data_IF_479988219659
#
_entry.id   IF_479988219659
#
_cell.length_a   1.000
_cell.length_b   1.000
_cell.length_c   1.000
_cell.angle_alpha   90.00
_cell.angle_beta   90.00
_cell.angle_gamma   90.00
#
_symmetry.space_group_name_H-M   'P 1'
#
loop_
_entity.id
_entity.type
_entity.pdbx_description
1 polymer ?
#
# COMPACT_ATOMS: atom_id res chain seq x y z
N UNK A 1 13.28 -26.42 -26.97
CA UNK A 1 12.37 -26.13 -26.95
C UNK A 1 11.94 -26.17 -25.30
N UNK A 2 11.94 -25.47 -24.53
CA UNK A 2 12.06 -25.66 -23.20
C UNK A 2 10.83 -24.59 -22.00
N UNK A 3 10.24 -24.23 -23.07
CA UNK A 3 9.13 -23.09 -21.88
C UNK A 3 7.39 -23.48 -22.57
N UNK A 4 7.16 -25.06 -22.66
CA UNK A 4 5.73 -25.42 -23.46
C UNK A 4 5.42 -24.67 -24.21
N UNK A 5 5.86 -24.15 -25.34
CA UNK A 5 5.18 -23.51 -26.09
C UNK A 5 4.79 -24.28 -27.71
N UNK A 6 3.63 -23.91 -28.06
CA UNK A 6 3.23 -24.94 -29.49
C UNK A 6 3.69 -24.28 -30.66
N UNK A 7 3.30 -24.75 -31.58
CA UNK A 7 3.59 -24.07 -33.27
C UNK A 7 3.04 -22.61 -33.53
N UNK A 8 1.90 -22.48 -32.52
CA UNK A 8 1.05 -21.52 -33.10
C UNK A 8 1.51 -20.25 -32.11
N UNK A 9 3.05 -20.21 -31.53
CA UNK A 9 3.95 -19.05 -30.29
C UNK A 9 4.27 -18.48 -31.62
N UNK A 10 5.15 -18.96 -32.77
CA UNK A 10 5.48 -18.17 -33.34
C UNK A 10 4.76 -17.40 -34.81
N UNK A 11 3.48 -17.69 -35.10
CA UNK A 11 2.34 -16.72 -35.39
C UNK A 11 1.84 -16.00 -34.88
N UNK A 12 1.68 -16.08 -33.63
CA UNK A 12 1.25 -15.26 -32.76
C UNK A 12 2.91 -13.79 -32.21
N UNK A 13 3.84 -14.71 -32.50
CA UNK A 13 4.86 -13.29 -32.20
C UNK A 13 4.99 -12.48 -33.49
N UNK A 14 5.16 -13.28 -34.65
CA UNK A 14 4.88 -12.41 -35.94
C UNK A 14 3.76 -11.17 -36.25
N UNK A 15 2.63 -11.41 -35.39
CA UNK A 15 1.60 -11.06 -35.72
C UNK A 15 1.81 -9.94 -34.94
N UNK A 16 2.03 -10.05 -33.77
CA UNK A 16 2.22 -9.15 -32.51
C UNK A 16 3.32 -8.06 -32.79
N UNK A 17 4.09 -8.63 -33.32
CA UNK A 17 5.18 -7.64 -33.86
C UNK A 17 5.07 -6.85 -34.59
N UNK A 18 4.53 -7.71 -35.81
CA UNK A 18 4.06 -6.78 -36.76
C UNK A 18 2.79 -5.69 -36.70
N UNK A 19 2.19 -5.62 -35.81
CA UNK A 19 1.61 -4.86 -35.65
C UNK A 19 2.16 -3.73 -33.82
N UNK A 20 3.34 -3.94 -33.34
CA UNK A 20 3.78 -2.98 -32.26
C UNK A 20 5.03 -3.97 -31.83
N UNK A 21 6.17 -3.81 -32.73
CA UNK A 21 7.42 -4.40 -32.15
C UNK A 21 7.96 -3.53 -30.87
N UNK A 22 7.68 -2.90 -30.73
CA UNK A 22 8.33 -1.52 -29.59
C UNK A 22 7.20 -2.22 -28.05
N UNK A 23 6.11 -1.77 -28.36
CA UNK A 23 5.33 -2.93 -27.28
C UNK A 23 5.22 -3.78 -26.79
N UNK A 24 5.38 -4.86 -27.87
CA UNK A 24 5.20 -6.62 -27.96
C UNK A 24 6.68 -6.97 -27.18
N UNK A 25 7.85 -6.26 -27.76
CA UNK A 25 9.35 -6.62 -26.90
C UNK A 25 8.65 -6.31 -25.35
N UNK A 26 8.63 -4.75 -24.93
CA UNK A 26 8.40 -4.23 -23.71
C UNK A 26 7.46 -5.27 -22.89
N UNK A 27 6.25 -5.72 -23.66
CA UNK A 27 5.48 -6.70 -22.43
C UNK A 27 5.52 -7.95 -22.17
N UNK A 28 6.67 -8.81 -23.29
CA UNK A 28 7.17 -9.92 -23.25
C UNK A 28 8.59 -9.39 -22.33
N UNK A 29 9.44 -8.73 -22.36
CA UNK A 29 10.50 -8.67 -21.50
C UNK A 29 10.51 -7.82 -20.35
N UNK A 30 9.34 -6.55 -20.27
CA UNK A 30 9.60 -6.01 -19.13
C UNK A 30 8.35 -5.90 -18.28
N UNK A 31 6.81 -6.57 -18.78
CA UNK A 31 5.93 -6.63 -18.68
C UNK A 31 4.95 -5.31 -18.81
N UNK A 32 5.44 -4.44 -19.74
CA UNK A 32 4.74 -2.86 -19.82
C UNK A 32 3.50 -2.99 -20.38
N UNK A 33 2.64 -3.32 -20.00
CA UNK A 33 1.46 -3.19 -20.66
C UNK A 33 1.21 -1.70 -21.26
N UNK A 34 0.65 -1.59 -22.68
CA UNK A 34 0.65 -0.30 -23.30
C UNK A 34 -0.60 0.63 -23.08
N UNK A 35 -1.61 -0.04 -22.35
CA UNK A 35 -2.77 0.54 -22.04
C UNK A 35 -2.77 0.75 -20.41
N UNK A 36 -1.72 0.71 -19.79
CA UNK A 36 -1.91 1.20 -18.41
C UNK A 36 -0.98 2.43 -18.04
N UNK A 37 -1.28 3.47 -18.66
CA UNK A 37 -1.49 4.65 -18.67
C UNK A 37 -2.03 5.25 -16.98
N UNK A 38 -1.20 5.36 -16.28
CA UNK A 38 -0.72 6.12 -14.92
C UNK A 38 -1.21 7.46 -15.02
N UNK A 39 -1.79 8.13 -14.32
CA UNK A 39 -2.24 9.82 -14.39
C UNK A 39 -1.61 9.75 -13.07
N UNK A 40 -0.35 10.75 -13.05
CA UNK A 40 0.75 10.74 -11.94
C UNK A 40 -0.20 11.61 -10.90
N UNK A 41 -0.87 12.92 -11.77
CA UNK A 41 -1.73 13.93 -10.27
C UNK A 41 -2.83 13.46 -9.95
N UNK A 42 -3.41 12.24 -10.85
CA UNK A 42 -4.75 11.44 -10.29
C UNK A 42 -4.69 10.54 -9.06
N UNK A 43 -3.18 9.73 -9.78
CA UNK A 43 -2.83 8.53 -8.65
C UNK A 43 -2.21 9.38 -7.05
N UNK A 44 -1.34 10.39 -7.24
CA UNK A 44 -0.83 11.17 -6.31
C UNK A 44 -2.26 11.97 -4.97
N UNK A 45 -2.79 12.35 -5.95
CA UNK A 45 -4.21 12.94 -4.97
C UNK A 45 -5.37 11.50 -4.66
N UNK A 46 -5.20 10.50 -5.10
CA UNK A 46 -5.99 9.55 -4.35
C UNK A 46 -5.29 8.78 -3.13
N UNK A 47 -3.80 8.83 -3.26
CA UNK A 47 -3.02 8.29 -2.07
C UNK A 47 -2.98 9.78 -0.91
N UNK A 48 -3.03 11.01 -1.50
CA UNK A 48 -3.37 12.21 -0.42
C UNK A 48 -4.77 11.76 0.30
N UNK A 49 -5.73 12.08 -0.39
CA UNK A 49 -7.12 11.71 0.16
C UNK A 49 -7.02 10.32 1.12
N UNK A 50 -6.35 9.38 0.38
CA UNK A 50 -6.54 8.27 1.82
C UNK A 50 -5.67 8.63 2.96
N UNK A 51 -4.64 9.35 2.85
CA UNK A 51 -3.82 9.16 3.83
C UNK A 51 -4.79 10.74 4.96
N UNK A 52 -5.06 11.52 4.42
CA UNK A 52 -5.95 12.63 4.66
C UNK A 52 -7.22 11.88 5.34
N UNK A 53 -8.20 11.11 5.31
CA UNK A 53 -8.94 10.02 5.68
C UNK A 53 -8.84 9.58 6.42
N UNK A 54 -7.56 8.87 6.50
CA UNK A 54 -6.49 7.56 7.55
C UNK A 54 -6.30 8.67 8.91
N UNK A 55 -5.71 9.56 8.68
CA UNK A 55 -5.12 10.69 10.03
C UNK A 55 -6.36 11.42 10.42
N UNK A 56 -7.73 11.23 10.24
CA UNK A 56 -9.22 11.88 10.98
C UNK A 56 -9.20 11.35 12.22
N UNK A 57 -9.03 9.95 12.30
CA UNK A 57 -9.40 8.84 13.32
C UNK A 57 -7.70 9.06 14.28
N UNK A 58 -6.95 9.13 14.12
CA UNK A 58 -5.98 10.17 15.44
C UNK A 58 -6.18 11.59 15.86
N UNK A 59 -6.43 12.12 14.70
CA UNK A 59 -6.72 13.41 14.84
C UNK A 59 -8.14 13.97 15.97
N UNK A 60 -9.07 13.48 15.93
CA UNK A 60 -9.80 13.13 16.70
C UNK A 60 -9.95 12.51 18.02
N UNK A 61 -8.87 11.87 17.95
CA UNK A 61 -8.47 10.93 19.27
C UNK A 61 -7.89 12.00 20.61
N UNK A 62 -7.15 12.68 19.80
CA UNK A 62 -6.41 13.73 19.99
C UNK A 62 -7.26 15.20 20.74
N UNK A 63 -8.14 15.33 19.71
CA UNK A 63 -8.97 16.36 20.48
C UNK A 63 -10.37 15.84 21.15
N UNK A 64 -10.83 15.01 21.56
CA UNK A 64 -11.71 14.53 22.42
C UNK A 64 -11.03 13.72 23.26
N UNK A 65 -9.85 13.16 23.28
CA UNK A 65 -9.40 12.39 24.71
C UNK A 65 -9.04 13.23 25.85
N UNK A 66 -9.04 12.99 27.11
CA UNK A 66 -8.91 13.91 27.65
C UNK A 66 -7.18 13.69 28.80
N UNK A 67 -6.85 14.62 28.96
CA UNK A 67 -5.30 14.74 28.83
C UNK A 67 -4.58 13.35 29.53
N UNK A 68 -5.14 12.99 30.80
CA UNK A 68 -4.68 12.04 31.79
C UNK A 68 -4.26 10.58 30.78
N UNK A 69 -5.38 10.51 29.58
CA UNK A 69 -5.21 9.32 28.99
C UNK A 69 -4.77 8.73 27.62
N UNK A 70 -4.66 10.55 26.93
CA UNK A 70 -4.62 10.40 25.79
C UNK A 70 -3.91 9.66 24.99
N UNK A 71 -2.70 9.81 25.50
CA UNK A 71 -1.36 9.13 24.78
C UNK A 71 -1.58 7.75 24.75
N UNK A 72 -2.02 6.43 25.74
CA UNK A 72 -2.76 5.11 25.53
C UNK A 72 -3.92 5.21 24.86
N UNK A 73 -4.37 5.86 25.01
CA UNK A 73 -5.94 5.82 24.24
C UNK A 73 -5.76 5.53 22.81
N UNK A 74 -5.36 6.88 22.19
CA UNK A 74 -4.38 7.37 20.73
C UNK A 74 -4.05 6.15 20.49
N UNK A 75 -2.97 5.62 21.22
CA UNK A 75 -1.78 4.71 20.40
C UNK A 75 -2.79 3.54 20.31
N UNK A 76 -3.66 3.38 20.92
CA UNK A 76 -4.54 1.66 20.78
C UNK A 76 -5.65 1.74 19.85
N UNK A 77 -6.23 3.29 19.64
CA UNK A 77 -6.97 3.65 18.65
C UNK A 77 -6.56 3.21 17.09
N UNK A 78 -4.96 4.07 16.72
CA UNK A 78 -4.35 4.02 15.75
C UNK A 78 -3.77 2.37 15.70
N UNK A 79 -3.59 1.57 16.51
CA UNK A 79 -3.01 0.14 16.91
C UNK A 79 -4.34 -0.16 16.08
N UNK A 80 -5.69 -0.41 16.77
CA UNK A 80 -6.83 -1.35 16.20
C UNK A 80 -7.20 -0.78 14.40
N UNK A 81 -6.92 0.20 14.22
CA UNK A 81 -7.26 1.04 12.89
C UNK A 81 -6.15 0.35 11.70
N UNK A 82 -4.70 0.57 12.21
CA UNK A 82 -3.65 0.01 11.58
C UNK A 82 -3.75 -1.91 11.26
N UNK A 83 -4.61 -2.44 12.62
CA UNK A 83 -4.45 -4.18 12.16
C UNK A 83 -5.76 -4.00 11.10
N UNK A 84 -6.94 -3.01 11.02
CA UNK A 84 -8.25 -3.45 10.43
C UNK A 84 -7.91 -2.97 8.55
N UNK A 85 -7.08 -1.94 8.80
CA UNK A 85 -6.64 -1.51 7.49
C UNK A 85 -5.44 -2.41 6.85
N UNK A 86 -4.62 -3.43 7.51
CA UNK A 86 -4.07 -4.39 6.90
C UNK A 86 -4.76 -5.77 7.04
N UNK A 87 -5.75 -6.02 7.37
CA UNK A 87 -6.88 -7.24 7.15
C UNK A 87 -7.47 -6.65 5.98
N UNK A 88 -8.32 -5.50 6.14
CA UNK A 88 -8.75 -5.30 4.57
C UNK A 88 -7.92 -5.23 3.11
N UNK A 89 -6.82 -4.73 3.40
CA UNK A 89 -5.70 -5.22 2.32
C UNK A 89 -5.25 -6.81 1.81
N UNK A 90 -5.18 -7.47 2.94
CA UNK A 90 -5.32 -9.19 2.48
C UNK A 90 -6.19 -9.41 2.53
N UNK A 91 -7.44 -9.21 2.81
CA UNK A 91 -8.63 -9.46 2.06
C UNK A 91 -9.18 -9.14 0.57
N UNK A 92 -8.79 -7.80 0.30
CA UNK A 92 -8.75 -7.42 -1.18
C UNK A 92 -7.24 -8.19 -1.91
N UNK A 93 -6.13 -8.72 -1.35
CA UNK A 93 -4.98 -8.89 -2.28
C UNK A 93 -5.08 -11.13 -2.13
N UNK A 94 -6.24 -11.05 -1.16
CA UNK A 94 -7.11 -12.45 -0.90
C UNK A 94 -5.33 -14.04 -0.83
N UNK A 95 -5.05 -12.96 0.58
CA UNK A 95 -3.73 -13.61 0.95
C UNK A 95 -4.01 -13.94 2.41
N UNK A 96 -3.00 -14.35 3.28
CA UNK A 96 -3.51 -14.62 4.71
C UNK A 96 -3.52 -13.58 5.53
N UNK A 97 -4.44 -12.88 6.40
CA UNK A 97 -4.42 -11.41 7.02
C UNK A 97 -3.53 -11.34 8.18
N UNK A 98 -2.73 -12.50 8.79
CA UNK A 98 -1.85 -12.23 10.01
C UNK A 98 -0.54 -11.68 10.17
N UNK A 99 0.22 -11.63 8.05
CA UNK A 99 1.18 -11.18 8.04
C UNK A 99 1.67 -9.30 7.64
N UNK A 100 0.31 -8.85 6.98
CA UNK A 100 0.05 -8.02 6.43
C UNK A 100 -0.46 -6.98 7.78
N UNK A 101 -1.55 -7.68 8.85
CA UNK A 101 -1.66 -6.97 9.66
C UNK A 101 -0.71 -6.41 10.89
N UNK A 102 0.05 -8.23 11.12
CA UNK A 102 1.27 -7.33 11.80
C UNK A 102 2.52 -6.70 11.75
N UNK A 103 2.57 -6.64 10.21
CA UNK A 103 3.32 -5.68 9.84
C UNK A 103 3.16 -4.65 9.68
N UNK A 104 1.75 -4.03 9.69
CA UNK A 104 1.47 -2.54 9.43
C UNK A 104 1.17 -2.23 10.94
N UNK A 105 0.54 -2.67 11.85
CA UNK A 105 0.59 -2.35 13.39
C UNK A 105 1.70 -2.29 14.02
N UNK A 106 2.59 -3.23 13.42
CA UNK A 106 3.67 -3.50 14.22
C UNK A 106 5.00 -2.06 13.63
N UNK A 107 5.18 -2.05 12.60
CA UNK A 107 5.86 -0.21 11.94
C UNK A 107 4.99 0.55 12.15
N UNK A 108 4.03 0.60 12.61
CA UNK A 108 3.18 2.29 13.01
C UNK A 108 3.42 2.44 14.22
N UNK A 109 3.18 1.19 15.31
CA UNK A 109 3.65 1.22 16.47
C UNK A 109 4.89 1.47 17.14
N UNK A 110 5.97 0.97 16.46
CA UNK A 110 7.16 1.19 16.32
C UNK A 110 7.35 2.71 16.27
N UNK A 111 6.73 3.16 15.54
CA UNK A 111 6.90 4.51 14.88
C UNK A 111 6.40 5.91 15.78
N UNK A 112 5.03 5.40 15.99
CA UNK A 112 4.57 5.99 17.76
C UNK A 112 5.39 6.36 18.61
N UNK A 113 5.78 4.86 18.87
CA UNK A 113 7.04 4.93 20.28
C UNK A 113 8.11 5.68 20.31
N UNK A 114 8.77 5.66 18.99
CA UNK A 114 9.87 6.16 18.85
C UNK A 114 9.37 7.82 18.82
N UNK A 115 8.25 8.63 17.96
CA UNK A 115 7.58 9.86 18.54
C UNK A 115 7.69 10.21 19.65
N UNK A 116 7.11 9.47 20.63
CA UNK A 116 6.16 9.46 21.82
C UNK A 116 7.73 9.61 22.86
N UNK A 117 8.66 8.88 22.66
CA UNK A 117 9.82 9.14 23.41
C UNK A 117 10.79 10.27 22.99
N UNK A 118 10.80 10.06 21.61
CA UNK A 118 11.42 11.61 21.15
C UNK A 118 10.72 12.72 21.58
N UNK A 119 9.36 12.87 21.91
CA UNK A 119 8.52 13.95 22.05
C UNK A 119 9.07 14.29 23.89
N UNK A 120 8.98 13.52 24.36
CA UNK A 120 9.10 13.60 25.83
C UNK A 120 10.43 13.80 26.62
N UNK A 121 11.31 13.26 25.52
CA UNK A 121 13.52 13.42 25.78
C UNK A 121 13.28 15.33 25.31
N UNK A 122 12.54 15.90 24.24
CA UNK A 122 12.95 16.75 24.07
C UNK A 122 12.43 18.19 24.73
N UNK A 123 10.89 17.52 24.95
CA UNK A 123 10.04 18.51 25.81
C UNK A 123 9.34 18.10 26.84
N UNK A 124 10.05 18.29 28.25
CA UNK A 124 9.96 17.42 29.57
C UNK A 124 8.69 17.87 30.24
#
# INVERSE_FOLDING_TARGET
>A
MSRGLSPLTRQVAVELTAHDALAAHAEAEYGIMSDSRSAPLRDALAVGIAFAAGAVLPWLSIVLIPVSVRGATTFAIVLAALALTGWVTARISRVNPLAPMIRTAGIGGLAMLITYVAGHFLYP
#
